data_IF_431827072111
#
_entry.id   IF_431827072111
#
_cell.length_a   1.000
_cell.length_b   1.000
_cell.length_c   1.000
_cell.angle_alpha   90.00
_cell.angle_beta   90.00
_cell.angle_gamma   90.00
#
_symmetry.space_group_name_H-M   'P 1'
#
loop_
_entity.id
_entity.type
_entity.pdbx_description
1 polymer ?
2 polymer ?
#
# COMPACT_ATOMS: atom_id res chain seq x y z
N UNK A 16 16.20 -26.21 -28.32
CA UNK A 16 16.85 -26.68 -27.10
C UNK A 16 15.90 -26.60 -25.91
N UNK A 17 16.38 -27.05 -24.75
CA UNK A 17 15.59 -27.00 -23.53
C UNK A 17 15.36 -25.56 -23.09
N UNK A 18 14.28 -24.96 -23.58
CA UNK A 18 14.00 -23.55 -23.31
C UNK A 18 12.65 -23.35 -22.63
N UNK A 19 12.03 -24.45 -22.19
CA UNK A 19 10.70 -24.37 -21.59
C UNK A 19 10.75 -23.97 -20.12
N UNK A 20 11.95 -23.87 -19.57
CA UNK A 20 12.11 -23.48 -18.17
C UNK A 20 12.82 -22.14 -18.02
N UNK A 21 13.03 -21.46 -19.14
CA UNK A 21 13.74 -20.19 -19.14
C UNK A 21 12.93 -19.08 -18.47
N UNK A 22 11.64 -19.00 -18.81
CA UNK A 22 10.77 -17.98 -18.25
C UNK A 22 10.49 -18.22 -16.77
N UNK A 23 10.53 -19.48 -16.36
CA UNK A 23 10.32 -19.83 -14.96
C UNK A 23 11.49 -19.34 -14.10
N UNK A 24 12.71 -19.62 -14.55
CA UNK A 24 13.90 -19.17 -13.85
C UNK A 24 13.96 -17.65 -13.81
N UNK A 25 13.62 -17.02 -14.93
CA UNK A 25 13.63 -15.57 -15.04
C UNK A 25 12.70 -14.92 -14.03
N UNK A 26 11.57 -15.57 -13.77
CA UNK A 26 10.57 -15.04 -12.84
C UNK A 26 11.02 -15.22 -11.39
N UNK A 27 11.72 -16.32 -11.11
CA UNK A 27 12.15 -16.62 -9.75
C UNK A 27 13.32 -15.76 -9.30
N UNK A 28 14.17 -15.37 -10.24
CA UNK A 28 15.33 -14.54 -9.92
C UNK A 28 14.91 -13.10 -9.62
N UNK A 29 13.85 -12.64 -10.29
CA UNK A 29 13.30 -11.31 -10.03
C UNK A 29 12.46 -11.30 -8.76
N UNK A 30 12.37 -12.46 -8.12
CA UNK A 30 11.68 -12.58 -6.84
C UNK A 30 12.71 -12.78 -5.73
N UNK A 31 13.69 -13.63 -5.99
CA UNK A 31 14.73 -13.94 -5.02
C UNK A 31 15.53 -12.71 -4.62
N UNK A 32 16.05 -12.00 -5.61
CA UNK A 32 16.89 -10.83 -5.37
C UNK A 32 16.10 -9.71 -4.67
N UNK A 33 14.86 -9.49 -5.10
CA UNK A 33 14.00 -8.50 -4.46
C UNK A 33 13.76 -8.83 -2.99
N UNK A 34 13.73 -10.12 -2.67
CA UNK A 34 13.54 -10.56 -1.29
C UNK A 34 14.85 -10.45 -0.51
N UNK A 35 15.97 -10.57 -1.21
CA UNK A 35 17.28 -10.40 -0.59
C UNK A 35 17.53 -8.92 -0.32
N UNK A 36 17.15 -8.07 -1.27
CA UNK A 36 17.27 -6.62 -1.11
C UNK A 36 16.49 -6.15 0.11
N UNK A 37 15.27 -6.65 0.25
CA UNK A 37 14.42 -6.32 1.39
C UNK A 37 15.07 -6.75 2.70
N UNK A 38 15.70 -7.93 2.68
CA UNK A 38 16.41 -8.43 3.85
C UNK A 38 17.60 -7.53 4.18
N UNK A 39 18.30 -7.08 3.15
CA UNK A 39 19.43 -6.19 3.32
C UNK A 39 19.02 -4.83 3.85
N UNK A 40 17.88 -4.33 3.38
CA UNK A 40 17.36 -3.05 3.83
C UNK A 40 16.87 -3.14 5.28
N UNK A 41 16.27 -4.27 5.62
CA UNK A 41 15.79 -4.50 6.99
C UNK A 41 16.95 -4.78 7.94
N UNK A 42 18.09 -5.18 7.39
CA UNK A 42 19.25 -5.52 8.21
C UNK A 42 19.93 -4.26 8.75
N UNK A 43 19.87 -3.18 7.99
CA UNK A 43 20.51 -1.93 8.39
C UNK A 43 19.53 -0.99 9.09
N UNK A 44 18.65 -1.55 9.91
CA UNK A 44 17.72 -0.77 10.70
C UNK A 44 17.88 -1.08 12.18
N UNK A 45 17.80 -0.06 13.03
CA UNK A 45 17.90 -0.26 14.47
C UNK A 45 16.61 -0.82 15.05
N UNK A 46 16.63 -1.12 16.34
CA UNK A 46 15.49 -1.74 17.01
C UNK A 46 14.23 -0.87 16.98
N UNK A 47 14.42 0.45 16.95
CA UNK A 47 13.29 1.36 16.91
C UNK A 47 12.61 1.33 15.54
N UNK A 48 13.41 1.42 14.48
CA UNK A 48 12.89 1.37 13.12
C UNK A 48 12.17 0.05 12.86
N UNK A 49 12.69 -1.03 13.44
CA UNK A 49 12.07 -2.34 13.29
C UNK A 49 10.76 -2.42 14.05
N UNK A 50 10.69 -1.73 15.18
CA UNK A 50 9.48 -1.72 16.00
C UNK A 50 8.35 -0.98 15.29
N UNK A 51 8.69 0.13 14.64
CA UNK A 51 7.71 0.93 13.91
C UNK A 51 7.21 0.18 12.68
N UNK A 52 8.14 -0.44 11.96
CA UNK A 52 7.80 -1.21 10.76
C UNK A 52 6.87 -2.38 11.09
N UNK A 53 7.13 -3.03 12.22
CA UNK A 53 6.32 -4.15 12.66
C UNK A 53 4.89 -3.71 12.96
N UNK A 54 4.75 -2.50 13.51
CA UNK A 54 3.44 -1.95 13.81
C UNK A 54 2.65 -1.69 12.53
N UNK A 55 3.37 -1.32 11.46
CA UNK A 55 2.74 -1.06 10.17
C UNK A 55 2.11 -2.33 9.59
N UNK A 56 2.84 -3.44 9.67
CA UNK A 56 2.34 -4.73 9.22
C UNK A 56 1.02 -5.08 9.89
N UNK A 57 1.04 -5.16 11.21
CA UNK A 57 -0.13 -5.56 11.99
C UNK A 57 -1.30 -4.60 11.81
N UNK A 58 -1.00 -3.32 11.60
CA UNK A 58 -2.04 -2.31 11.44
C UNK A 58 -2.74 -2.44 10.09
N UNK A 59 -1.95 -2.56 9.02
CA UNK A 59 -2.50 -2.65 7.68
C UNK A 59 -3.23 -3.97 7.45
N UNK A 60 -2.70 -5.05 8.02
CA UNK A 60 -3.33 -6.36 7.90
C UNK A 60 -4.65 -6.39 8.66
N UNK A 61 -4.74 -5.60 9.72
CA UNK A 61 -5.97 -5.51 10.50
C UNK A 61 -7.08 -4.85 9.69
N UNK A 62 -6.72 -3.80 8.96
CA UNK A 62 -7.69 -3.07 8.15
C UNK A 62 -8.15 -3.90 6.96
N UNK A 63 -7.20 -4.51 6.26
CA UNK A 63 -7.52 -5.34 5.10
C UNK A 63 -8.36 -6.55 5.50
N UNK A 64 -8.31 -6.90 6.79
CA UNK A 64 -9.07 -8.03 7.31
C UNK A 64 -10.50 -7.62 7.66
N UNK A 65 -10.65 -6.45 8.25
CA UNK A 65 -11.96 -5.97 8.69
C UNK A 65 -12.66 -5.10 7.65
N UNK A 66 -11.90 -4.65 6.66
CA UNK A 66 -12.46 -3.82 5.59
C UNK A 66 -12.19 -4.45 4.22
N UNK A 67 -12.20 -5.77 4.17
CA UNK A 67 -11.92 -6.49 2.93
C UNK A 67 -12.99 -6.24 1.87
N UNK A 68 -14.25 -6.20 2.31
CA UNK A 68 -15.37 -6.01 1.39
C UNK A 68 -15.39 -4.59 0.83
N UNK A 69 -15.01 -3.62 1.66
CA UNK A 69 -14.92 -2.24 1.22
C UNK A 69 -13.80 -2.08 0.20
N UNK A 70 -12.63 -2.63 0.52
CA UNK A 70 -11.48 -2.58 -0.37
C UNK A 70 -11.75 -3.28 -1.69
N UNK A 71 -12.50 -4.38 -1.63
CA UNK A 71 -12.79 -5.18 -2.81
C UNK A 71 -13.56 -4.41 -3.87
N UNK A 72 -14.55 -3.63 -3.44
CA UNK A 72 -15.34 -2.82 -4.36
C UNK A 72 -14.51 -1.68 -4.94
N UNK A 73 -13.66 -1.08 -4.11
CA UNK A 73 -12.76 -0.03 -4.56
C UNK A 73 -11.74 -0.60 -5.53
N UNK A 74 -11.32 -1.83 -5.25
CA UNK A 74 -10.35 -2.53 -6.09
C UNK A 74 -10.94 -2.86 -7.45
N UNK A 75 -12.21 -3.25 -7.47
CA UNK A 75 -12.89 -3.61 -8.71
C UNK A 75 -13.05 -2.43 -9.68
N UNK A 76 -13.03 -1.22 -9.14
CA UNK A 76 -13.05 -0.02 -9.98
C UNK A 76 -11.66 0.29 -10.51
N UNK A 77 -10.64 0.09 -9.68
CA UNK A 77 -9.26 0.36 -10.05
C UNK A 77 -8.65 -0.72 -10.95
N UNK A 78 -8.89 -1.99 -10.62
CA UNK A 78 -8.23 -3.09 -11.31
C UNK A 78 -8.78 -3.41 -12.70
N UNK A 79 -9.92 -4.11 -12.74
CA UNK A 79 -10.44 -4.72 -13.96
C UNK A 79 -10.55 -3.76 -15.15
N UNK A 80 -10.57 -2.46 -14.88
CA UNK A 80 -10.62 -1.47 -15.94
C UNK A 80 -9.25 -1.23 -16.57
N UNK A 81 -9.20 -1.31 -17.90
CA UNK A 81 -7.95 -1.14 -18.64
C UNK A 81 -7.63 0.34 -18.84
N UNK A 82 -7.21 0.99 -17.77
CA UNK A 82 -6.83 2.39 -17.84
C UNK A 82 -5.38 2.54 -17.40
N UNK A 83 -4.70 3.53 -17.96
CA UNK A 83 -3.27 3.73 -17.71
C UNK A 83 -3.02 4.16 -16.26
N UNK A 84 -1.78 4.07 -15.81
CA UNK A 84 -1.46 4.43 -14.43
C UNK A 84 -1.56 5.95 -14.26
N UNK A 85 -1.17 6.46 -13.09
CA UNK A 85 -1.35 7.87 -12.70
C UNK A 85 -2.83 8.28 -12.61
N UNK A 86 -3.68 7.69 -13.45
CA UNK A 86 -5.12 7.84 -13.30
C UNK A 86 -5.52 7.24 -11.96
N UNK A 87 -4.88 6.12 -11.63
CA UNK A 87 -5.07 5.46 -10.35
C UNK A 87 -4.50 6.32 -9.22
N UNK A 88 -3.39 6.99 -9.49
CA UNK A 88 -2.75 7.84 -8.49
C UNK A 88 -3.63 9.03 -8.12
N UNK A 89 -4.14 9.72 -9.14
CA UNK A 89 -5.04 10.84 -8.93
C UNK A 89 -6.37 10.37 -8.35
N UNK A 90 -6.68 9.09 -8.57
CA UNK A 90 -7.91 8.50 -8.06
C UNK A 90 -7.86 8.33 -6.55
N UNK A 91 -6.68 7.98 -6.05
CA UNK A 91 -6.51 7.62 -4.65
C UNK A 91 -6.03 8.79 -3.80
N UNK A 92 -5.17 9.63 -4.37
CA UNK A 92 -4.54 10.71 -3.63
C UNK A 92 -5.54 11.76 -3.12
N UNK A 93 -6.71 11.82 -3.76
CA UNK A 93 -7.72 12.83 -3.42
C UNK A 93 -8.11 12.78 -1.94
N UNK A 94 -8.11 11.58 -1.37
CA UNK A 94 -8.40 11.42 0.05
C UNK A 94 -7.30 12.05 0.91
N UNK A 95 -6.07 11.97 0.42
CA UNK A 95 -4.93 12.54 1.13
C UNK A 95 -4.83 14.04 0.90
N UNK A 96 -5.48 14.52 -0.15
CA UNK A 96 -5.45 15.94 -0.48
C UNK A 96 -6.31 16.76 0.48
N UNK A 97 -7.56 16.35 0.65
CA UNK A 97 -8.48 17.04 1.55
C UNK A 97 -8.14 16.74 3.01
N UNK A 98 -8.16 15.46 3.37
CA UNK A 98 -7.86 15.05 4.74
C UNK A 98 -6.42 14.57 4.88
N UNK A 99 -5.66 15.27 5.72
CA UNK A 99 -4.28 14.88 5.99
C UNK A 99 -4.19 14.16 7.34
N UNK A 100 -5.29 13.53 7.74
CA UNK A 100 -5.34 12.79 8.99
C UNK A 100 -4.54 11.50 8.90
N UNK A 101 -3.92 11.09 10.02
CA UNK A 101 -3.15 9.84 10.06
C UNK A 101 -4.01 8.62 9.79
N UNK A 102 -5.28 8.69 10.20
CA UNK A 102 -6.22 7.60 9.97
C UNK A 102 -6.46 7.39 8.48
N UNK A 103 -6.56 8.49 7.74
CA UNK A 103 -6.76 8.43 6.30
C UNK A 103 -5.52 7.89 5.61
N UNK A 104 -4.35 8.31 6.09
CA UNK A 104 -3.08 7.84 5.56
C UNK A 104 -2.95 6.33 5.73
N UNK A 105 -3.30 5.84 6.91
CA UNK A 105 -3.24 4.42 7.21
C UNK A 105 -4.23 3.64 6.36
N UNK A 106 -5.42 4.20 6.17
CA UNK A 106 -6.44 3.57 5.34
C UNK A 106 -6.00 3.52 3.89
N UNK A 107 -5.32 4.57 3.44
CA UNK A 107 -4.81 4.65 2.08
C UNK A 107 -3.70 3.62 1.86
N UNK A 108 -2.81 3.51 2.85
CA UNK A 108 -1.69 2.58 2.77
C UNK A 108 -2.17 1.13 2.74
N UNK A 109 -3.19 0.83 3.53
CA UNK A 109 -3.74 -0.52 3.59
C UNK A 109 -4.34 -0.93 2.25
N UNK A 110 -4.90 0.04 1.54
CA UNK A 110 -5.50 -0.22 0.24
C UNK A 110 -4.44 -0.54 -0.80
N UNK A 111 -3.35 0.21 -0.79
CA UNK A 111 -2.22 -0.05 -1.68
C UNK A 111 -1.65 -1.44 -1.40
N UNK A 112 -1.59 -1.79 -0.11
CA UNK A 112 -1.12 -3.10 0.31
C UNK A 112 -1.99 -4.20 -0.29
N UNK A 113 -3.29 -3.94 -0.40
CA UNK A 113 -4.21 -4.89 -1.00
C UNK A 113 -3.95 -5.05 -2.49
N UNK A 114 -3.71 -3.93 -3.16
CA UNK A 114 -3.43 -3.93 -4.59
C UNK A 114 -2.16 -4.72 -4.90
N UNK A 115 -1.11 -4.47 -4.12
CA UNK A 115 0.16 -5.17 -4.30
C UNK A 115 0.03 -6.65 -3.97
N UNK A 116 -0.97 -6.97 -3.15
CA UNK A 116 -1.19 -8.35 -2.72
C UNK A 116 -1.90 -9.16 -3.80
N UNK A 117 -2.65 -8.47 -4.65
CA UNK A 117 -3.43 -9.13 -5.70
C UNK A 117 -2.71 -9.11 -7.04
N UNK A 118 -1.78 -8.18 -7.21
CA UNK A 118 -1.03 -8.07 -8.46
C UNK A 118 0.31 -8.79 -8.37
N UNK A 119 0.26 -10.11 -8.23
CA UNK A 119 1.46 -10.91 -8.10
C UNK A 119 2.12 -11.24 -9.42
N UNK A 120 1.30 -11.46 -10.45
CA UNK A 120 1.82 -11.79 -11.77
C UNK A 120 2.04 -10.54 -12.61
N UNK A 121 1.69 -9.39 -12.06
CA UNK A 121 1.95 -8.12 -12.71
C UNK A 121 3.34 -7.61 -12.33
N UNK A 122 3.83 -6.63 -13.07
CA UNK A 122 5.15 -6.08 -12.82
C UNK A 122 5.20 -5.36 -11.48
N UNK A 123 6.31 -5.53 -10.76
CA UNK A 123 6.52 -4.87 -9.48
C UNK A 123 6.54 -3.35 -9.65
N UNK A 124 7.08 -2.90 -10.79
CA UNK A 124 7.21 -1.48 -11.08
C UNK A 124 5.85 -0.80 -11.22
N UNK A 125 4.85 -1.56 -11.65
CA UNK A 125 3.50 -1.03 -11.84
C UNK A 125 2.86 -0.64 -10.51
N UNK A 126 3.36 -1.22 -9.43
CA UNK A 126 2.83 -0.94 -8.10
C UNK A 126 3.65 0.13 -7.40
N UNK A 127 4.97 0.09 -7.60
CA UNK A 127 5.88 1.00 -6.94
C UNK A 127 5.81 2.42 -7.51
N UNK A 128 5.48 2.53 -8.79
CA UNK A 128 5.37 3.84 -9.43
C UNK A 128 4.14 4.58 -8.91
N UNK A 129 3.20 3.83 -8.35
CA UNK A 129 2.02 4.41 -7.72
C UNK A 129 2.38 4.90 -6.32
N UNK A 130 3.19 4.12 -5.62
CA UNK A 130 3.57 4.44 -4.24
C UNK A 130 4.61 5.55 -4.15
N UNK A 131 5.67 5.44 -4.94
CA UNK A 131 6.79 6.36 -4.86
C UNK A 131 6.44 7.77 -5.32
N UNK A 132 7.47 8.62 -5.39
CA UNK A 132 7.32 10.02 -5.78
C UNK A 132 6.40 10.80 -4.85
N UNK A 133 5.42 11.49 -5.43
CA UNK A 133 4.59 12.43 -4.70
C UNK A 133 3.70 11.78 -3.64
N UNK A 134 3.29 10.54 -3.89
CA UNK A 134 2.36 9.85 -3.00
C UNK A 134 2.98 9.50 -1.65
N UNK A 135 4.18 8.93 -1.68
CA UNK A 135 4.86 8.54 -0.45
C UNK A 135 5.30 9.79 0.34
N UNK A 136 5.45 10.90 -0.37
CA UNK A 136 5.84 12.16 0.26
C UNK A 136 4.71 12.71 1.14
N UNK A 137 3.48 12.62 0.65
CA UNK A 137 2.33 13.14 1.37
C UNK A 137 2.04 12.35 2.64
N UNK A 138 2.20 11.03 2.56
CA UNK A 138 1.99 10.16 3.71
C UNK A 138 3.08 10.41 4.76
N UNK A 139 4.26 10.79 4.29
CA UNK A 139 5.39 11.05 5.17
C UNK A 139 5.31 12.42 5.83
N UNK A 140 4.63 13.36 5.18
CA UNK A 140 4.46 14.71 5.72
C UNK A 140 3.84 14.69 7.11
N UNK A 141 4.55 15.28 8.07
CA UNK A 141 4.16 15.23 9.47
C UNK A 141 3.96 13.78 9.92
N UNK A 142 4.99 12.97 9.73
CA UNK A 142 4.92 11.55 10.02
C UNK A 142 5.04 11.22 11.49
N UNK A 143 5.40 12.21 12.30
CA UNK A 143 5.49 12.02 13.74
C UNK A 143 4.12 11.72 14.32
N UNK A 144 3.10 12.39 13.79
CA UNK A 144 1.72 12.15 14.21
C UNK A 144 1.21 10.84 13.63
N UNK A 145 1.79 10.43 12.51
CA UNK A 145 1.43 9.17 11.87
C UNK A 145 1.89 7.98 12.71
N UNK A 146 3.12 8.05 13.19
CA UNK A 146 3.69 7.00 14.03
C UNK A 146 2.94 6.88 15.36
N UNK A 147 2.68 8.02 15.99
CA UNK A 147 2.00 8.05 17.28
C UNK A 147 0.56 7.53 17.17
N UNK A 148 0.02 7.55 15.96
CA UNK A 148 -1.31 7.01 15.71
C UNK A 148 -1.26 5.50 15.59
N UNK A 149 -0.09 4.98 15.22
CA UNK A 149 0.10 3.55 15.03
C UNK A 149 0.74 2.90 16.25
N UNK A 150 1.77 3.54 16.79
CA UNK A 150 2.53 2.98 17.90
C UNK A 150 1.86 3.26 19.24
N UNK A 151 0.60 3.69 19.20
CA UNK A 151 -0.17 3.95 20.41
C UNK A 151 -1.66 3.92 20.13
N UNK B 7 -20.33 8.71 -8.51
CA UNK B 7 -19.89 7.57 -9.31
C UNK B 7 -18.83 6.76 -8.58
N UNK B 8 -19.12 6.41 -7.33
CA UNK B 8 -18.21 5.64 -6.48
C UNK B 8 -16.84 6.31 -6.38
N UNK B 9 -16.74 7.32 -5.53
CA UNK B 9 -15.48 8.00 -5.30
C UNK B 9 -14.67 7.27 -4.24
N UNK B 10 -13.48 6.81 -4.62
CA UNK B 10 -12.59 6.14 -3.67
C UNK B 10 -12.14 7.11 -2.59
N UNK B 11 -12.17 8.40 -2.93
CA UNK B 11 -11.82 9.45 -1.99
C UNK B 11 -12.80 9.47 -0.82
N UNK B 12 -14.08 9.38 -1.14
CA UNK B 12 -15.13 9.41 -0.12
C UNK B 12 -15.10 8.16 0.75
N UNK B 13 -14.79 7.02 0.14
CA UNK B 13 -14.72 5.76 0.87
C UNK B 13 -13.54 5.75 1.85
N UNK B 14 -12.38 6.20 1.38
CA UNK B 14 -11.19 6.24 2.21
C UNK B 14 -11.37 7.19 3.40
N UNK B 15 -12.07 8.29 3.18
CA UNK B 15 -12.40 9.21 4.26
C UNK B 15 -13.31 8.52 5.28
N UNK B 16 -14.31 7.82 4.77
CA UNK B 16 -15.28 7.13 5.62
C UNK B 16 -14.61 6.02 6.42
N UNK B 17 -13.65 5.33 5.80
CA UNK B 17 -12.87 4.31 6.50
C UNK B 17 -11.99 4.96 7.56
N UNK B 18 -11.35 6.06 7.19
CA UNK B 18 -10.51 6.80 8.12
C UNK B 18 -11.29 7.38 9.28
N UNK B 19 -12.55 7.72 9.03
CA UNK B 19 -13.41 8.27 10.07
C UNK B 19 -13.77 7.21 11.11
N UNK B 20 -14.04 5.99 10.65
CA UNK B 20 -14.39 4.89 11.54
C UNK B 20 -13.16 4.39 12.30
N UNK B 21 -11.98 4.69 11.77
CA UNK B 21 -10.73 4.27 12.39
C UNK B 21 -10.43 5.06 13.65
N UNK B 22 -10.40 6.39 13.53
CA UNK B 22 -10.09 7.25 14.66
C UNK B 22 -11.29 7.42 15.60
N UNK B 23 -12.44 6.90 15.18
CA UNK B 23 -13.64 6.94 16.00
C UNK B 23 -13.49 6.03 17.21
N UNK B 24 -12.63 5.02 17.08
CA UNK B 24 -12.41 4.06 18.16
C UNK B 24 -11.18 4.41 18.99
N UNK B 25 -11.39 4.71 20.26
CA UNK B 25 -10.29 5.02 21.17
C UNK B 25 -10.64 4.62 22.60
#
# INVERSE_FOLDING_TARGET
>A
MGSSHHHHHHSQDMEAAIEFDEIVKKLLNIYINDICTTGEKRLLNNYEKSILDRIYKSCEYIKKNYELDFNSMYNQININDITTSDIKSKIIEALLIDSRPSVKLATLSFISLIAEKWGEKNRAKIMEILSNEIVEKISNNGKDFIDFIDRDDDDIVDDYVLITNYLK
>B
VPQDASTKKLSECLKRIGDELDSNMELQ
#
